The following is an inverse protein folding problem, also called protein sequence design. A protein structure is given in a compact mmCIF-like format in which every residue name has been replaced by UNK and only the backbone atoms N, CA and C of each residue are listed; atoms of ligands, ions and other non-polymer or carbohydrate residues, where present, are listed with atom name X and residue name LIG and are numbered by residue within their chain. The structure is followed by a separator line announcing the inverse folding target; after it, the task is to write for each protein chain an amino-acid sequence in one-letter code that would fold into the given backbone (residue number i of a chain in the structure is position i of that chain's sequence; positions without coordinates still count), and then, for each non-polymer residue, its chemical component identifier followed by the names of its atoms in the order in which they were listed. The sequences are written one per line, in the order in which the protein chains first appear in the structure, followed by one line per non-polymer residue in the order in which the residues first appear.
data_IF_469694529660
#
_entry.id   IF_469694529660
#
_cell.length_a   1.000
_cell.length_b   1.000
_cell.length_c   1.000
_cell.angle_alpha   90.00
_cell.angle_beta   90.00
_cell.angle_gamma   90.00
#
_symmetry.space_group_name_H-M   'P 1'
#
loop_
_entity.id
_entity.type
_entity.pdbx_description
1 polymer ?
#
# COMPACT_ATOMS: atom_id res chain seq x y z
N UNK A 1 -5.34 -18.45 -17.09
CA UNK A 1 -5.07 -16.38 -17.11
C UNK A 1 -4.55 -16.30 -15.77
N UNK A 2 -3.88 -15.50 -15.64
CA UNK A 2 -3.08 -14.55 -14.39
C UNK A 2 -4.36 -14.35 -13.60
N UNK A 3 -3.71 -14.32 -12.40
CA UNK A 3 -5.43 -13.57 -11.83
C UNK A 3 -5.07 -12.02 -11.20
N UNK A 4 -6.27 -11.00 -11.14
CA UNK A 4 -6.16 -9.77 -11.45
C UNK A 4 -5.54 -9.48 -9.65
N UNK A 5 -6.54 -10.40 -8.66
CA UNK A 5 -5.98 -9.90 -7.58
C UNK A 5 -5.36 -11.41 -6.51
N UNK A 6 -4.87 -11.63 -5.89
CA UNK A 6 -3.80 -12.80 -5.53
C UNK A 6 -4.42 -12.76 -3.67
N UNK A 7 -4.72 -12.20 -3.49
CA UNK A 7 -5.46 -12.32 -1.26
C UNK A 7 -5.38 -13.49 -1.27
N UNK A 8 -6.83 -14.61 -2.01
CA UNK A 8 -6.99 -15.57 -1.80
C UNK A 8 -5.41 -17.15 -1.80
N UNK A 9 -5.22 -16.42 -3.33
CA UNK A 9 -3.92 -17.81 -3.57
C UNK A 9 -2.48 -17.71 -2.62
N UNK A 10 -2.18 -16.27 -2.12
CA UNK A 10 -0.77 -15.68 -1.46
C UNK A 10 -1.33 -15.93 0.18
N UNK A 11 -2.37 -16.16 0.42
CA UNK A 11 -3.10 -16.19 2.27
C UNK A 11 -2.27 -17.31 2.71
N UNK A 12 -1.71 -18.34 2.25
CA UNK A 12 -1.06 -19.30 3.33
C UNK A 12 0.69 -18.68 3.68
N UNK A 13 0.76 -17.44 2.81
CA UNK A 13 2.41 -16.96 3.04
C UNK A 13 2.39 -16.04 4.50
N UNK A 14 3.81 -16.39 4.98
CA UNK A 14 4.16 -16.31 6.56
C UNK A 14 3.24 -14.96 6.70
N UNK A 15 3.73 -13.54 5.81
CA UNK A 15 3.24 -11.98 6.12
C UNK A 15 1.71 -12.54 5.86
N UNK A 16 1.28 -12.84 5.48
CA UNK A 16 -0.25 -12.91 4.97
C UNK A 16 -1.16 -12.95 6.42
N UNK A 17 -0.11 -14.25 7.13
CA UNK A 17 -0.91 -15.08 8.18
C UNK A 17 -0.49 -13.50 9.34
N UNK A 18 0.53 -13.14 9.16
CA UNK A 18 1.12 -12.28 10.42
C UNK A 18 -0.04 -11.04 10.64
N UNK A 19 -0.43 -10.76 9.74
CA UNK A 19 -1.20 -9.41 9.24
C UNK A 19 -2.73 -9.80 9.98
N UNK A 20 -3.04 -10.94 9.20
CA UNK A 20 -4.70 -11.29 9.57
C UNK A 20 -4.31 -11.69 11.51
N UNK A 21 -3.70 -12.44 11.70
CA UNK A 21 -3.38 -12.70 12.89
C UNK A 21 -3.38 -11.62 14.20
N UNK A 22 -2.93 -10.37 13.70
CA UNK A 22 -2.38 -8.92 14.55
C UNK A 22 -3.24 -8.26 14.08
N UNK A 23 -4.76 -8.38 13.35
CA UNK A 23 -5.00 -7.38 12.85
C UNK A 23 -5.67 -6.27 13.56
N UNK A 24 -6.52 -6.65 15.29
CA UNK A 24 -6.74 -5.52 16.05
C UNK A 24 -5.41 -4.56 16.16
N UNK A 25 -4.89 -5.22 16.63
CA UNK A 25 -3.35 -4.80 16.78
C UNK A 25 -2.33 -3.71 15.99
N UNK A 26 -2.75 -4.12 14.60
CA UNK A 26 -2.30 -3.21 13.56
C UNK A 26 -3.11 -2.17 13.37
N UNK A 27 -4.98 -2.50 13.39
CA UNK A 27 -5.78 -1.26 13.48
C UNK A 27 -5.21 -0.18 14.53
N UNK A 28 -5.30 -0.92 15.78
CA UNK A 28 -5.25 0.30 16.72
C UNK A 28 -4.01 1.06 16.58
N UNK A 29 -2.61 0.50 16.53
CA UNK A 29 -1.49 1.54 16.20
C UNK A 29 -1.78 2.17 15.19
N UNK A 30 -1.98 1.78 13.88
CA UNK A 30 -2.47 2.49 12.82
C UNK A 30 -3.23 3.51 13.12
N UNK A 31 -4.23 3.27 13.73
CA UNK A 31 -5.38 4.70 13.96
C UNK A 31 -4.70 5.65 15.31
N UNK A 32 -4.50 5.01 15.81
CA UNK A 32 -3.87 5.79 17.14
C UNK A 32 -2.29 6.71 16.57
N UNK A 33 -1.67 6.17 15.60
CA UNK A 33 -0.63 7.23 15.05
C UNK A 33 -1.33 8.27 14.18
N UNK A 34 -2.48 7.78 13.31
CA UNK A 34 -2.44 8.98 12.36
C UNK A 34 -3.85 9.94 13.03
N UNK A 35 -4.01 9.42 14.06
CA UNK A 35 -5.14 10.36 15.04
C UNK A 35 -4.72 11.87 14.77
N UNK A 36 -3.02 11.73 15.06
CA UNK A 36 -2.54 12.68 14.77
C UNK A 36 -2.25 13.67 13.51
N UNK A 37 -2.64 14.71 12.58
CA UNK A 37 -3.20 14.79 11.65
C UNK A 37 -1.75 15.67 11.02
N UNK A 38 -0.67 15.78 11.60
CA UNK A 38 0.68 16.45 11.41
C UNK A 38 1.68 15.11 10.97
N UNK A 39 0.67 13.97 10.69
CA UNK A 39 1.29 12.25 10.47
C UNK A 39 1.39 11.97 9.20
N UNK A 40 0.00 12.47 8.85
CA UNK A 40 -0.28 12.29 7.34
C UNK A 40 0.21 13.56 6.19
N UNK A 41 0.95 12.47 5.54
CA UNK A 41 1.44 13.71 4.07
C UNK A 41 0.97 12.92 3.11
N UNK A 42 0.44 14.08 1.93
CA UNK A 42 -0.02 14.08 0.53
C UNK A 42 0.98 13.21 0.06
N UNK A 43 0.37 11.78 -0.53
CA UNK A 43 1.36 11.07 -1.51
C UNK A 43 1.94 11.55 -2.53
N UNK A 44 3.04 11.70 -2.94
CA UNK A 44 3.84 12.26 -3.94
C UNK A 44 2.88 12.41 -5.27
N UNK A 45 2.77 13.67 -6.08
CA UNK A 45 2.05 14.01 -6.98
C UNK A 45 3.21 14.09 -8.07
N UNK A 46 2.99 12.88 -9.08
CA UNK A 46 3.47 13.19 -10.20
C UNK A 46 2.66 12.76 -11.31
N UNK A 47 2.99 13.02 -13.25
CA UNK A 47 1.97 12.78 -14.08
C UNK A 47 1.94 11.12 -14.40
N UNK A 48 0.66 10.78 -14.85
CA UNK A 48 0.53 9.27 -15.30
C UNK A 48 -0.10 9.70 -16.72
N UNK A 49 0.73 8.61 -17.34
CA UNK A 49 0.64 8.76 -19.34
C UNK A 49 -0.95 7.80 -19.62
N UNK A 50 -2.28 8.17 -19.96
CA UNK A 50 -2.78 6.44 -20.35
C UNK A 50 -3.72 7.21 -21.25
N UNK A 51 -3.71 6.34 -22.32
CA UNK A 51 -4.11 6.89 -23.50
C UNK A 51 -4.19 7.82 -23.97
N UNK A 52 -3.17 8.27 -24.69
CA UNK A 52 -2.32 9.44 -25.06
C UNK A 52 -2.90 10.70 -24.14
N UNK A 53 -2.94 10.79 -22.95
CA UNK A 53 -3.50 11.85 -21.87
C UNK A 53 -2.73 11.99 -20.76
N UNK A 54 -2.30 12.46 -20.77
CA UNK A 54 -1.79 12.89 -18.89
C UNK A 54 -2.31 13.43 -18.02
N UNK A 55 -2.43 12.78 -16.90
CA UNK A 55 -3.04 13.11 -15.79
C UNK A 55 -2.50 13.20 -14.55
N UNK A 56 -2.74 14.04 -13.55
CA UNK A 56 -2.18 13.73 -11.75
C UNK A 56 -2.46 12.61 -11.70
N UNK A 57 -1.38 12.05 -11.09
CA UNK A 57 -1.50 10.37 -10.51
C UNK A 57 -3.08 10.31 -9.44
N UNK A 58 -3.44 11.32 -8.66
CA UNK A 58 -4.59 11.56 -8.21
C UNK A 58 -5.22 13.13 -7.87
N UNK A 59 -6.57 13.09 -7.75
CA UNK A 59 -7.36 14.32 -7.24
C UNK A 59 -8.27 13.78 -5.65
N UNK A 60 -8.11 15.44 -5.41
CA UNK A 60 -8.53 15.42 -4.36
C UNK A 60 -7.78 14.97 -3.42
N UNK A 61 -7.67 13.69 -2.71
CA UNK A 61 -7.24 13.70 -1.43
C UNK A 61 -6.27 12.33 -1.03
N UNK A 62 -5.32 11.96 -1.02
CA UNK A 62 -4.20 10.74 -0.97
C UNK A 62 -3.23 11.12 -0.18
N UNK A 63 -3.90 10.78 1.34
CA UNK A 63 -2.56 10.86 2.42
C UNK A 63 -2.09 9.26 2.61
N UNK A 64 -0.70 9.51 2.83
CA UNK A 64 0.09 8.40 3.59
C UNK A 64 1.01 8.49 4.56
N UNK A 65 1.26 7.78 5.21
CA UNK A 65 2.22 7.87 6.11
C UNK A 65 3.36 6.67 6.25
N UNK A 66 4.55 6.66 5.48
CA UNK A 66 5.48 5.90 5.53
C UNK A 66 6.22 4.98 6.87
N UNK A 67 6.02 3.84 6.85
CA UNK A 67 6.30 2.96 8.09
C UNK A 67 7.49 1.94 8.08
N UNK A 68 8.29 1.82 6.62
CA UNK A 68 9.49 1.66 6.11
C UNK A 68 9.99 2.32 4.75
N UNK A 69 11.64 2.35 4.89
CA UNK A 69 12.24 3.05 3.71
C UNK A 69 11.71 2.42 2.66
N UNK A 70 11.89 3.17 1.70
CA UNK A 70 11.84 2.87 0.17
C UNK A 70 12.82 2.27 -0.57
N UNK A 71 12.98 0.94 -1.12
CA UNK A 71 13.55 -0.13 -1.44
C UNK A 71 14.09 0.62 -3.05
N UNK A 72 15.37 0.97 -3.40
CA UNK A 72 16.32 1.87 -4.57
C UNK A 72 15.10 1.70 -5.82
N UNK A 73 14.53 0.89 -6.11
CA UNK A 73 13.89 0.46 -6.93
C UNK A 73 12.01 1.54 -7.32
N UNK A 74 12.02 1.91 -5.88
CA UNK A 74 11.05 3.11 -5.44
C UNK A 74 11.83 4.55 -5.22
N UNK A 75 12.80 4.28 -5.18
CA UNK A 75 13.55 5.96 -4.61
C UNK A 75 13.46 6.91 -6.19
N UNK A 76 12.16 7.77 -5.81
CA UNK A 76 12.41 8.54 -7.29
C UNK A 76 13.60 9.62 -6.92
N UNK A 77 14.75 9.30 -7.36
CA UNK A 77 16.17 10.06 -7.20
C UNK A 77 15.91 11.85 -7.20
N UNK A 78 14.71 12.03 -7.38
CA UNK A 78 14.46 13.84 -6.87
C UNK A 78 14.29 14.46 -5.92
N UNK A 79 14.30 13.32 -5.02
CA UNK A 79 14.53 13.76 -3.04
C UNK A 79 15.56 14.67 -2.46
N UNK A 80 15.29 15.45 -2.30
CA UNK A 80 16.77 15.98 -1.91
C UNK A 80 16.94 15.66 -0.31
N UNK A 81 18.31 16.03 0.35
CA UNK A 81 19.14 15.66 1.35
C UNK A 81 18.06 15.88 2.78
N UNK A 82 17.27 17.13 2.26
CA UNK A 82 16.60 17.63 3.52
C UNK A 82 14.84 16.90 3.15
N UNK A 83 14.54 16.27 2.48
CA UNK A 83 13.60 15.46 2.43
C UNK A 83 13.40 13.97 2.60
N UNK A 84 14.95 13.43 2.52
CA UNK A 84 15.18 12.28 2.98
C UNK A 84 15.43 12.32 4.39
N UNK A 85 15.86 13.04 4.89
CA UNK A 85 16.60 13.45 6.22
C UNK A 85 14.81 13.19 7.08
N UNK A 86 13.86 14.25 6.48
CA UNK A 86 12.55 14.23 7.34
C UNK A 86 11.87 12.95 6.83
N UNK A 87 11.54 12.23 6.06
CA UNK A 87 10.95 11.12 5.58
C UNK A 87 12.02 10.17 6.68
N UNK A 88 13.04 9.76 7.12
CA UNK A 88 13.68 9.02 7.64
C UNK A 88 13.54 9.58 9.41
N UNK A 89 13.44 10.61 9.43
CA UNK A 89 12.60 11.04 10.66
C UNK A 89 10.96 10.71 11.20
N UNK A 90 10.32 10.93 9.86
CA UNK A 90 9.10 10.35 10.02
C UNK A 90 8.89 8.17 10.08
N UNK A 91 9.50 7.78 9.58
CA UNK A 91 9.97 6.31 9.22
C UNK A 91 10.51 5.56 10.77
N UNK A 92 11.09 6.70 11.66
CA UNK A 92 11.84 6.38 12.88
C UNK A 92 11.01 6.49 14.09
N UNK A 93 10.00 7.93 13.66
CA UNK A 93 8.87 7.75 14.57
C UNK A 93 7.56 7.14 14.37
N UNK A 94 7.44 6.34 13.29
CA UNK A 94 6.17 5.35 12.74
C UNK A 94 6.77 3.95 13.37
N UNK A 95 8.17 3.72 13.35
CA UNK A 95 8.42 2.11 13.62
C UNK A 95 8.26 2.61 15.31
N UNK A 96 8.58 3.28 15.75
CA UNK A 96 8.46 3.65 17.66
C UNK A 96 7.25 3.84 18.56
N UNK A 97 6.29 4.06 17.24
CA UNK A 97 4.81 4.23 17.51
C UNK A 97 3.95 3.49 17.10
N UNK A 98 4.40 2.40 16.46
CA UNK A 98 3.55 1.26 15.82
C UNK A 98 4.33 0.38 15.84
N UNK A 99 4.95 -0.77 17.00
CA UNK A 99 6.22 -1.67 17.31
C UNK A 99 5.49 -2.85 16.76
N UNK A 100 4.10 -3.37 16.90
CA UNK A 100 3.28 -4.45 16.21
C UNK A 100 3.47 -4.31 14.54
N UNK A 101 3.33 -3.25 14.07
CA UNK A 101 3.43 -2.70 12.94
C UNK A 101 4.72 -3.18 12.59
N UNK A 102 5.59 -2.39 12.97
CA UNK A 102 7.26 -2.88 13.02
C UNK A 102 8.01 -4.36 13.02
N UNK A 103 7.28 -4.71 14.09
CA UNK A 103 7.77 -6.48 13.91
C UNK A 103 7.66 -7.21 12.80
N UNK A 104 6.43 -7.14 12.42
CA UNK A 104 5.46 -7.59 11.21
C UNK A 104 6.89 -7.77 9.90
N UNK A 105 7.25 -6.55 9.49
CA UNK A 105 7.55 -5.73 8.23
C UNK A 105 9.24 -5.86 8.67
N UNK A 106 9.75 -5.61 9.66
CA UNK A 106 11.86 -5.60 10.21
C UNK A 106 12.00 -6.86 9.53
N UNK A 107 11.68 -7.86 9.57
CA UNK A 107 12.14 -8.70 9.03
C UNK A 107 12.26 -8.96 7.48
N UNK A 108 10.92 -8.61 6.95
CA UNK A 108 10.97 -8.65 5.18
C UNK A 108 12.03 -7.22 4.73
N UNK A 109 11.96 -5.95 5.36
CA UNK A 109 12.98 -5.33 5.12
C UNK A 109 14.50 -5.28 5.19
N UNK A 110 14.79 -6.43 6.28
CA UNK A 110 15.72 -6.82 6.94
C UNK A 110 16.56 -8.12 5.90
N UNK A 111 15.93 -8.41 5.22
CA UNK A 111 15.99 -9.96 4.52
C UNK A 111 15.83 -9.30 2.72
N UNK A 112 15.45 -7.81 2.53
CA UNK A 112 15.33 -7.11 0.84
C UNK A 112 14.00 -8.02 0.51
N UNK A 113 13.39 -8.14 1.09
CA UNK A 113 12.16 -8.97 0.78
C UNK A 113 10.42 -7.75 0.46
N UNK A 114 10.99 -6.58 1.20
CA UNK A 114 9.94 -5.34 1.22
C UNK A 114 10.66 -4.19 0.77
N UNK A 115 9.98 -3.78 -0.12
CA UNK A 115 9.87 -2.61 -1.36
C UNK A 115 9.29 -1.79 -0.23
N UNK A 116 8.27 -1.11 0.27
CA UNK A 116 7.74 -0.07 0.90
C UNK A 116 6.89 -0.55 1.94
N UNK A 117 6.10 0.33 2.68
CA UNK A 117 5.61 -0.26 3.67
C UNK A 117 4.89 1.27 4.35
N UNK A 118 3.47 1.11 4.10
CA UNK A 118 2.58 2.29 4.28
C UNK A 118 1.09 2.81 4.88
N UNK A 119 0.54 3.38 5.73
CA UNK A 119 -1.17 3.58 6.00
C UNK A 119 -1.23 4.69 5.04
N UNK A 120 -2.03 4.14 4.17
CA UNK A 120 -3.00 4.95 2.71
C UNK A 120 -4.41 5.16 3.48
N UNK A 121 -4.57 6.49 3.42
CA UNK A 121 -5.93 6.88 3.90
C UNK A 121 -6.70 7.72 2.64
N UNK A 122 -7.73 7.37 2.11
CA UNK A 122 -8.60 8.36 1.28
C UNK A 122 -9.50 8.82 1.84
N UNK A 123 -10.65 9.62 1.27
CA UNK A 123 -11.73 10.12 1.92
C UNK A 123 -12.82 10.29 0.53
N UNK A 124 -13.78 10.31 0.64
CA UNK A 124 -14.93 10.54 0.04
C UNK A 124 -14.68 11.62 -0.92
N UNK A 125 -14.68 11.16 -2.73
CA UNK A 125 -14.59 12.35 -3.75
C UNK A 125 -13.20 12.01 -4.34
N UNK A 126 -11.42 11.06 -3.44
CA UNK A 126 -10.67 10.70 -3.56
C UNK A 126 -10.56 10.15 -5.27
N UNK A 127 -10.06 10.51 -6.36
CA UNK A 127 -9.92 9.33 -7.33
C UNK A 127 -7.94 8.89 -7.85
N UNK A 128 -7.90 8.21 -7.63
CA UNK A 128 -6.55 7.40 -8.40
C UNK A 128 -6.46 7.08 -9.97
N UNK A 129 -5.76 7.78 -10.80
CA UNK A 129 -6.23 7.28 -11.98
C UNK A 129 -5.21 6.11 -12.70
N UNK A 130 -5.86 5.37 -13.15
CA UNK A 130 -5.40 4.03 -14.10
C UNK A 130 -3.38 4.59 -14.33
N UNK A 131 -2.84 3.51 -13.65
CA UNK A 131 -1.10 3.44 -13.71
C UNK A 131 -0.58 2.13 -13.65
N UNK A 132 0.53 1.84 -13.75
CA UNK A 132 1.20 1.15 -12.93
C UNK A 132 2.34 0.90 -11.91
N UNK A 133 2.87 0.07 -11.42
CA UNK A 133 4.24 0.67 -10.30
C UNK A 133 5.50 0.36 -11.25
N UNK A 134 6.36 1.21 -10.76
CA UNK A 134 7.39 1.00 -11.03
C UNK A 134 8.05 -0.24 -11.65
N UNK A 135 8.00 -1.65 -11.12
CA UNK A 135 8.44 -2.67 -11.11
C UNK A 135 7.42 -3.99 -10.57
N UNK A 136 7.82 -4.89 -11.93
CA UNK A 136 6.88 -5.97 -11.41
C UNK A 136 7.26 -7.36 -10.63
N UNK A 137 8.20 -6.65 -10.04
CA UNK A 137 9.14 -7.51 -8.78
C UNK A 137 8.24 -7.82 -7.52
N UNK A 138 7.06 -6.73 -7.13
CA UNK A 138 6.48 -7.10 -5.79
C UNK A 138 4.54 -7.21 -5.84
N UNK A 139 4.60 -7.64 -5.12
CA UNK A 139 3.31 -7.73 -5.07
C UNK A 139 2.52 -6.54 -3.87
N UNK A 140 1.72 -6.06 -4.18
CA UNK A 140 0.91 -5.04 -3.32
C UNK A 140 -0.40 -5.69 -2.71
N UNK A 141 0.19 -5.73 -1.09
CA UNK A 141 -0.89 -6.40 0.03
C UNK A 141 -1.38 -5.29 0.80
N UNK A 142 -2.71 -5.13 0.72
CA UNK A 142 -3.47 -4.18 1.69
C UNK A 142 -4.19 -5.02 2.53
N UNK A 143 -4.09 -4.72 4.06
CA UNK A 143 -4.83 -5.23 4.77
C UNK A 143 -6.07 -4.17 5.22
N UNK A 144 -7.21 -4.15 5.59
CA UNK A 144 -8.45 -3.14 5.29
C UNK A 144 -8.47 -2.72 6.91
N UNK A 145 -8.21 -1.51 7.78
CA UNK A 145 -7.92 -1.41 8.94
C UNK A 145 -9.34 -0.42 8.73
N UNK A 146 -9.98 0.66 7.89
CA UNK A 146 -11.42 0.95 8.02
C UNK A 146 -11.84 0.50 6.27
N UNK A 147 -13.10 0.30 6.06
CA UNK A 147 -13.64 -0.27 4.99
C UNK A 147 -14.85 1.16 4.44
N UNK A 148 -14.87 0.86 2.87
CA UNK A 148 -15.93 1.99 3.17
C UNK A 148 -16.28 0.78 1.80
N UNK A 149 -17.81 0.57 1.23
CA UNK A 149 -18.23 -0.35 0.41
C UNK A 149 -18.27 0.72 -1.34
N UNK A 150 -18.27 2.29 -1.05
CA UNK A 150 -18.37 3.17 -1.92
C UNK A 150 -16.66 3.43 -2.56
N UNK A 151 -15.85 2.75 -1.62
CA UNK A 151 -14.43 2.98 -2.27
C UNK A 151 -13.74 1.85 -3.52
N UNK A 152 -13.84 1.93 -3.94
CA UNK A 152 -13.23 0.62 -5.16
C UNK A 152 -12.00 0.62 -5.47
N UNK A 153 -11.43 -0.50 -6.03
CA UNK A 153 -9.84 -0.42 -6.56
C UNK A 153 -10.84 -1.41 -7.64
N UNK A 154 -10.15 -0.75 -9.15
CA UNK A 154 -9.59 -2.03 -10.45
C UNK A 154 -8.95 -2.09 -10.66
N UNK A 155 -8.61 -3.30 -10.81
CA UNK A 155 -6.92 -4.01 -11.85
C UNK A 155 -7.60 -4.54 -12.75
N UNK A 156 -6.95 -3.85 -14.11
CA UNK A 156 -7.52 -4.37 -15.37
C UNK A 156 -9.18 -4.51 -15.26
N UNK A 157 -9.61 -5.46 -15.80
CA UNK A 157 -11.42 -5.55 -16.08
C UNK A 157 -12.28 -5.86 -14.39
N UNK A 158 -11.29 -6.64 -13.33
CA UNK A 158 -11.82 -6.79 -12.58
C UNK A 158 -11.79 -5.65 -11.39
N UNK A 159 -12.91 -5.43 -10.88
CA UNK A 159 -13.21 -4.20 -9.43
C UNK A 159 -13.77 -4.84 -8.80
N UNK A 160 -12.79 -4.58 -7.35
CA UNK A 160 -13.01 -5.24 -5.84
C UNK A 160 -13.47 -3.77 -4.78
N UNK A 161 -13.97 -3.98 -3.72
CA UNK A 161 -13.87 -3.20 -2.83
C UNK A 161 -13.12 -3.82 -1.84
N UNK A 162 -12.56 -2.98 -0.49
CA UNK A 162 -12.23 -3.67 0.70
C UNK A 162 -12.85 -3.99 1.79
N UNK A 163 -13.15 -5.20 2.53
CA UNK A 163 -13.49 -5.58 3.47
C UNK A 163 -12.69 -5.48 4.61
N UNK A 164 -12.66 -5.34 5.83
CA UNK A 164 -12.11 -5.07 7.19
C UNK A 164 -11.84 -5.61 7.96
N UNK A 165 -10.48 -6.17 7.94
CA UNK A 165 -9.71 -7.32 8.92
C UNK A 165 -9.50 -8.50 7.24
N UNK A 166 -9.57 -7.96 6.22
CA UNK A 166 -9.42 -8.49 4.80
C UNK A 166 -8.15 -7.90 4.43
N UNK A 167 -7.62 -9.25 3.71
CA UNK A 167 -6.13 -8.49 2.80
C UNK A 167 -6.98 -8.51 1.13
N UNK A 168 -6.62 -7.92 0.39
CA UNK A 168 -6.45 -7.40 -1.05
C UNK A 168 -5.19 -7.18 -1.78
N UNK A 169 -4.62 -8.40 -2.48
CA UNK A 169 -3.66 -8.44 -3.18
C UNK A 169 -3.22 -8.43 -4.48
N UNK A 170 -2.86 -7.51 -5.21
CA UNK A 170 -2.96 -7.20 -6.50
C UNK A 170 -0.87 -7.28 -7.12
N UNK A 171 -0.72 -7.10 -8.27
CA UNK A 171 0.63 -6.66 -8.63
C UNK A 171 0.39 -4.96 -9.08
N UNK A 172 1.22 -4.54 -7.86
CA UNK A 172 1.10 -2.71 -8.66
C UNK A 172 1.93 -2.52 -9.46
N UNK A 173 3.26 -2.68 -10.11
CA UNK A 173 3.27 -2.69 -11.61
C UNK A 173 2.79 -3.54 -12.72
N UNK A 174 3.60 -4.01 -13.48
CA UNK A 174 3.15 -4.68 -14.83
C UNK A 174 2.48 -5.80 -14.70
N UNK A 175 1.59 -6.61 -15.48
CA UNK A 175 1.12 -5.98 -16.55
C UNK A 175 -0.39 -5.64 -17.05
N UNK A 176 -0.94 -5.29 -15.89
CA UNK A 176 -1.76 -4.73 -15.66
C UNK A 176 -2.25 -3.61 -14.51
N UNK A 177 -2.76 -1.97 -15.39
CA UNK A 177 -3.03 -0.89 -14.90
C UNK A 177 -4.06 -1.41 -13.44
N UNK A 178 -4.08 -0.32 -12.41
CA UNK A 178 -5.02 -0.37 -11.54
C UNK A 178 -5.40 1.18 -11.16
N UNK A 179 -6.76 1.61 -10.79
CA UNK A 179 -6.99 2.51 -10.17
C UNK A 179 -8.08 2.32 -8.91
N UNK A 180 -8.01 3.68 -8.42
CA UNK A 180 -9.45 3.77 -7.34
C UNK A 180 -9.95 4.41 -7.06
N UNK A 181 -11.98 4.79 -6.63
CA UNK A 181 -12.91 5.44 -7.14
C UNK A 181 -13.47 5.37 -6.02
N UNK A 182 -13.02 6.19 -4.90
CA UNK A 182 -13.57 6.88 -3.64
C UNK A 182 -14.91 7.25 -3.93
N UNK A 183 -16.14 6.85 -4.28
CA UNK A 183 -17.71 7.42 -3.95
C UNK A 183 -18.76 7.18 -2.95
N UNK A 184 -17.50 6.42 -1.95
CA UNK A 184 -18.77 6.40 -0.17
C UNK A 184 -18.65 7.76 0.39
N UNK A 185 -19.32 7.32 1.75
CA UNK A 185 -19.61 8.08 2.21
C UNK A 185 -18.25 8.65 3.92
N UNK A 186 -17.68 8.08 3.78
CA UNK A 186 -16.83 7.84 5.21
C UNK A 186 -15.12 7.57 4.31
N UNK A 187 -14.30 7.13 5.05
CA UNK A 187 -12.83 7.40 4.69
C UNK A 187 -12.29 5.72 4.56
N UNK A 188 -11.57 5.40 4.13
CA UNK A 188 -10.95 4.31 3.62
C UNK A 188 -9.57 4.04 4.04
N UNK A 189 -9.31 3.70 5.23
CA UNK A 189 -7.97 3.41 5.46
C UNK A 189 -7.25 1.81 5.65
N UNK A 190 -6.02 1.83 4.86
CA UNK A 190 -5.59 0.38 4.60
C UNK A 190 -4.05 0.07 5.37
N UNK A 191 -3.42 -0.96 5.86
CA UNK A 191 -2.15 -0.83 5.92
C UNK A 191 -1.44 -1.56 4.59
N UNK A 192 -0.43 -0.56 3.70
CA UNK A 192 0.15 -1.61 2.43
C UNK A 192 1.45 -2.03 2.71
N UNK A 193 1.55 -2.93 2.54
CA UNK A 193 2.85 -3.21 2.16
C UNK A 193 3.75 -4.22 0.52
N UNK A 194 4.50 -3.46 -0.43
CA UNK A 194 4.95 -4.14 -0.78
C UNK A 194 6.02 -4.88 -1.22
N UNK A 195 5.17 -6.77 -1.18
CA UNK A 195 6.42 -7.84 -0.75
C UNK A 195 6.98 -8.74 -1.94
N UNK A 196 8.00 -8.77 -2.09
CA UNK A 196 9.37 -9.40 -2.79
C UNK A 196 8.08 -10.71 -3.34
N UNK A 197 7.75 -10.83 -5.26
CA UNK A 197 7.14 -12.29 -5.15
C UNK A 197 8.46 -13.40 -5.83
N UNK A 198 9.59 -13.32 -6.00
CA UNK A 198 10.76 -13.98 -6.03
C UNK A 198 11.99 -13.40 -5.18
N UNK A 199 12.31 -14.22 -3.72
CA UNK A 199 11.49 -15.37 -3.63
C UNK A 199 10.52 -15.88 -2.91
N UNK A 200 10.30 -14.68 -2.08
CA UNK A 200 9.44 -14.74 -0.93
C UNK A 200 8.08 -15.35 -1.47
N UNK A 201 7.27 -14.69 -1.49
CA UNK A 201 5.96 -15.12 -2.54
C UNK A 201 5.50 -16.57 -3.22
N UNK A 202 6.85 -16.44 -4.31
CA UNK A 202 6.75 -17.34 -5.25
C UNK A 202 6.60 -19.06 -4.97
N UNK A 203 6.25 -19.11 -3.34
CA UNK A 203 6.10 -21.03 -3.35
C UNK A 203 4.74 -20.56 -2.97
N UNK A 204 4.31 -20.01 -2.40
CA UNK A 204 2.93 -19.64 -2.11
C UNK A 204 1.61 -19.38 -3.27
N UNK A 205 2.21 -18.67 -4.49
CA UNK A 205 1.93 -18.92 -5.87
C UNK A 205 1.18 -19.53 -6.26
N UNK A 206 0.37 -20.63 -6.12
CA UNK A 206 0.19 -22.30 -7.01
C UNK A 206 -0.87 -21.63 -7.13
N UNK A 207 -1.14 -21.43 -8.70
CA UNK A 207 -2.55 -21.55 -9.46
C UNK A 207 -2.90 -23.00 -9.37
#
# INVERSE_FOLDING_TARGET
MEPRFWDEIIKDAPICQELLNNFDKIKKEALDFIADPATLFDYPQYRVHYNDTDYNIYENYWKAVPMSRYEKEYIDTKSSPEQMKMIEGIITRSKQRCPIINSIIYPLEKDGNLANSFISRLIPGSKINPHDGTTSNFMRIHLCLIEDPGCKITVDNETRTWEEGKLLAFKDGKPYLHSVKHEGTHERVVFSIDVRIDPYLRPYMKL
#
